data_IF_947556613449
#
_entry.id   IF_947556613449
#
_cell.length_a   1.000
_cell.length_b   1.000
_cell.length_c   1.000
_cell.angle_alpha   90.00
_cell.angle_beta   90.00
_cell.angle_gamma   90.00
#
_symmetry.space_group_name_H-M   'P 1'
#
loop_
_entity.id
_entity.type
_entity.pdbx_description
1 polymer ?
#
# COMPACT_ATOMS: atom_id res chain seq x y z
N UNK A 1 -9.15 -15.08 16.43
CA UNK A 1 -9.51 -13.17 16.08
C UNK A 1 -10.06 -13.43 14.85
N UNK A 2 -9.68 -13.64 13.79
CA UNK A 2 -9.96 -12.99 12.04
C UNK A 2 -11.30 -13.80 11.80
N UNK A 3 -11.15 -15.24 12.37
CA UNK A 3 -12.45 -16.35 12.06
C UNK A 3 -13.60 -15.74 12.62
N UNK A 4 -13.58 -15.35 14.44
CA UNK A 4 -14.52 -14.39 15.10
C UNK A 4 -14.90 -13.11 13.90
N UNK A 5 -14.11 -12.27 13.94
CA UNK A 5 -14.70 -10.75 13.44
C UNK A 5 -14.73 -10.97 12.13
N UNK A 6 -14.85 -12.25 11.55
CA UNK A 6 -15.71 -12.72 9.61
C UNK A 6 -16.92 -12.83 10.37
N UNK A 7 -16.93 -13.82 11.18
CA UNK A 7 -18.29 -14.40 11.56
C UNK A 7 -19.30 -13.36 12.46
N UNK A 8 -18.84 -12.72 13.19
CA UNK A 8 -19.41 -12.25 14.10
C UNK A 8 -19.26 -10.79 14.21
N UNK A 9 -18.29 -10.54 13.80
CA UNK A 9 -17.80 -8.75 13.65
C UNK A 9 -19.51 -7.82 13.10
N UNK A 10 -20.17 -8.26 12.20
CA UNK A 10 -21.30 -7.27 12.20
C UNK A 10 -22.41 -7.20 13.45
N UNK A 11 -21.93 -8.41 14.08
CA UNK A 11 -23.17 -8.20 15.64
C UNK A 11 -21.72 -7.67 16.86
N UNK A 12 -21.03 -7.65 16.70
CA UNK A 12 -19.92 -6.82 17.73
C UNK A 12 -20.14 -6.22 18.27
N UNK A 13 -20.01 -5.35 19.25
CA UNK A 13 -19.85 -3.50 19.82
C UNK A 13 -18.66 -2.67 18.81
N UNK A 14 -18.13 -3.43 18.67
CA UNK A 14 -17.03 -2.88 17.95
C UNK A 14 -17.43 -2.70 15.98
N UNK A 15 -18.44 -3.13 15.30
CA UNK A 15 -18.73 -3.07 14.33
C UNK A 15 -20.05 -1.96 14.08
N UNK A 16 -20.52 -1.58 15.39
CA UNK A 16 -21.66 -0.64 15.76
C UNK A 16 -21.33 0.83 15.06
N UNK A 17 -22.13 1.08 13.92
CA UNK A 17 -22.22 2.02 13.29
C UNK A 17 -20.88 2.31 11.89
N UNK A 18 -20.00 1.04 12.08
CA UNK A 18 -18.91 0.87 10.61
C UNK A 18 -18.99 -0.17 9.80
N UNK A 19 -18.70 -0.12 8.48
CA UNK A 19 -18.72 -0.82 7.55
C UNK A 19 -18.00 -2.08 7.69
N UNK A 20 -18.07 -3.39 7.54
CA UNK A 20 -17.51 -4.33 7.74
C UNK A 20 -15.97 -4.40 7.65
N UNK A 21 -16.12 -4.08 6.03
CA UNK A 21 -14.96 -4.11 5.23
C UNK A 21 -13.95 -3.17 6.28
N UNK A 22 -14.01 -2.26 6.86
CA UNK A 22 -13.28 -1.76 7.64
C UNK A 22 -12.78 -2.12 8.59
N UNK A 23 -13.88 -3.17 9.39
CA UNK A 23 -13.01 -3.54 10.61
C UNK A 23 -12.78 -4.80 10.55
N UNK A 24 -13.01 -5.81 9.38
CA UNK A 24 -12.05 -6.59 8.78
C UNK A 24 -10.76 -6.08 8.61
N UNK A 25 -10.17 -5.02 7.46
CA UNK A 25 -9.21 -4.68 7.27
C UNK A 25 -8.34 -4.22 8.29
N UNK A 26 -9.11 -3.74 9.30
CA UNK A 26 -8.18 -3.19 10.71
C UNK A 26 -7.73 -4.47 11.42
N UNK A 27 -8.82 -5.65 11.77
CA UNK A 27 -7.88 -6.71 12.25
C UNK A 27 -6.99 -7.58 11.49
N UNK A 28 -7.07 -7.62 10.11
CA UNK A 28 -5.92 -7.92 9.14
C UNK A 28 -4.52 -7.06 9.18
N UNK A 29 -4.75 -5.99 9.38
CA UNK A 29 -3.87 -5.36 9.41
C UNK A 29 -3.34 -5.36 11.15
N UNK A 30 -3.92 -5.34 12.08
CA UNK A 30 -3.60 -5.40 12.94
C UNK A 30 -2.49 -7.07 13.15
N UNK A 31 -3.43 -7.91 12.92
CA UNK A 31 -2.94 -9.41 12.71
C UNK A 31 -1.89 -9.44 12.37
N UNK A 32 -1.40 -8.89 11.02
CA UNK A 32 -0.47 -8.80 10.55
C UNK A 32 0.81 -8.22 11.11
N UNK A 33 0.48 -6.68 11.75
CA UNK A 33 1.68 -6.08 12.10
C UNK A 33 1.91 -6.95 13.33
N UNK A 34 1.21 -7.44 14.26
CA UNK A 34 1.37 -7.91 15.56
C UNK A 34 1.87 -9.24 15.15
N UNK A 35 1.95 -10.05 14.11
CA UNK A 35 2.78 -11.49 14.24
C UNK A 35 3.58 -11.57 12.65
N UNK A 36 4.04 -10.31 12.38
CA UNK A 36 5.30 -10.40 11.78
C UNK A 36 6.24 -9.53 12.19
N UNK A 37 7.39 -9.89 12.00
CA UNK A 37 9.06 -9.12 12.10
C UNK A 37 9.00 -8.02 10.69
N UNK A 38 9.40 -7.11 11.12
CA UNK A 38 10.10 -5.81 10.07
C UNK A 38 10.60 -6.87 8.63
N UNK A 39 10.92 -7.68 8.51
CA UNK A 39 11.86 -8.22 7.85
C UNK A 39 10.76 -9.48 6.97
N UNK A 40 9.60 -9.58 7.72
CA UNK A 40 9.06 -10.51 6.86
C UNK A 40 7.93 -9.66 6.22
N UNK A 41 7.59 -8.37 7.01
CA UNK A 41 6.60 -7.39 6.35
C UNK A 41 7.50 -6.95 4.67
N UNK A 42 8.43 -6.67 5.04
CA UNK A 42 9.48 -5.92 3.92
C UNK A 42 9.43 -6.83 2.70
N UNK A 43 9.92 -8.10 2.88
CA UNK A 43 9.96 -9.22 2.26
C UNK A 43 8.56 -9.25 1.39
N UNK A 44 7.07 -9.66 2.16
CA UNK A 44 6.34 -9.70 1.88
C UNK A 44 5.78 -8.47 0.86
N UNK A 45 5.91 -7.39 1.57
CA UNK A 45 5.74 -5.99 0.43
C UNK A 45 6.26 -5.77 -1.02
N UNK A 46 7.30 -6.32 -1.31
CA UNK A 46 8.01 -6.60 -2.23
C UNK A 46 8.58 -5.02 -3.17
N UNK A 47 9.33 -4.47 -3.65
CA UNK A 47 9.72 -3.37 -4.47
C UNK A 47 9.75 -2.49 -4.85
N UNK A 48 9.38 -1.18 -4.39
CA UNK A 48 8.73 -0.52 -4.79
C UNK A 48 8.37 0.52 -6.40
N UNK A 49 9.64 -0.55 -7.37
CA UNK A 49 9.69 -1.06 -8.93
C UNK A 49 8.69 -1.45 -9.21
N UNK A 50 8.80 -3.03 -8.47
CA UNK A 50 8.02 -4.01 -8.89
C UNK A 50 6.12 -3.73 -8.70
N UNK A 51 5.97 -2.43 -7.57
CA UNK A 51 4.36 -2.32 -7.33
C UNK A 51 4.14 -0.67 -8.19
N UNK A 52 5.06 -0.31 -9.01
CA UNK A 52 4.77 0.81 -9.88
C UNK A 52 4.71 0.28 -11.09
N UNK A 53 5.43 -0.94 -11.53
CA UNK A 53 5.46 -1.22 -12.68
C UNK A 53 4.40 -2.46 -12.93
N UNK A 54 3.90 -3.26 -11.55
CA UNK A 54 2.65 -3.64 -12.12
C UNK A 54 1.39 -2.39 -12.44
N UNK A 55 1.63 -1.61 -11.55
CA UNK A 55 0.46 -0.54 -11.92
C UNK A 55 0.42 0.28 -13.16
N UNK A 56 1.79 0.52 -13.81
CA UNK A 56 1.64 0.80 -14.94
C UNK A 56 0.89 0.17 -15.65
N UNK A 57 1.20 -1.07 -15.50
CA UNK A 57 0.91 -2.22 -16.80
C UNK A 57 -0.61 -2.44 -16.85
N UNK A 58 -0.80 -2.16 -15.13
CA UNK A 58 -2.09 -2.56 -15.15
C UNK A 58 -3.13 -1.28 -15.85
N UNK A 59 -2.73 -0.40 -15.58
CA UNK A 59 -3.25 1.16 -16.02
C UNK A 59 -3.18 1.46 -17.41
N UNK A 60 -2.66 0.34 -18.19
CA UNK A 60 -1.58 0.63 -19.70
C UNK A 60 -1.08 1.74 -20.01
N UNK A 61 -0.35 2.30 -19.06
CA UNK A 61 0.61 3.34 -19.07
C UNK A 61 1.78 2.98 -18.97
N UNK A 62 3.03 4.29 -19.88
CA UNK A 62 4.16 3.63 -19.90
C UNK A 62 5.03 3.87 -18.83
N UNK A 63 5.55 2.87 -17.99
CA UNK A 63 6.56 3.25 -16.69
C UNK A 63 7.78 4.23 -16.98
N UNK A 64 7.68 5.10 -16.24
CA UNK A 64 8.37 6.36 -16.22
C UNK A 64 9.53 6.44 -15.35
N UNK A 65 10.92 5.91 -15.16
CA UNK A 65 11.43 5.96 -13.58
C UNK A 65 12.50 6.48 -14.07
N UNK A 66 12.63 7.43 -13.27
CA UNK A 66 14.43 8.55 -13.20
C UNK A 66 15.29 7.96 -12.08
N UNK A 67 16.47 7.49 -12.36
CA UNK A 67 17.30 7.78 -11.39
C UNK A 67 17.96 9.27 -10.95
N UNK A 68 17.65 9.17 -9.56
CA UNK A 68 18.15 10.41 -9.24
C UNK A 68 19.64 10.61 -8.29
N UNK A 69 20.36 9.28 -8.09
CA UNK A 69 21.50 8.72 -7.36
C UNK A 69 20.90 8.49 -5.65
N UNK A 70 22.09 8.38 -5.16
CA UNK A 70 21.67 7.63 -3.42
C UNK A 70 20.96 6.71 -3.57
N UNK A 71 21.12 5.90 -4.15
CA UNK A 71 19.72 4.13 -4.31
C UNK A 71 18.32 5.14 -4.50
N UNK A 72 18.00 6.36 -4.77
CA UNK A 72 16.81 6.97 -4.61
C UNK A 72 16.58 7.34 -6.24
N UNK A 73 15.43 6.96 -6.61
CA UNK A 73 14.57 6.42 -7.76
C UNK A 73 13.29 7.27 -7.58
N UNK A 74 12.75 8.33 -9.27
CA UNK A 74 11.19 8.90 -9.11
C UNK A 74 10.57 8.50 -10.10
N UNK A 75 9.20 7.94 -9.41
CA UNK A 75 8.42 7.24 -10.20
C UNK A 75 7.48 8.37 -10.73
N UNK A 76 7.22 8.42 -11.96
CA UNK A 76 5.89 9.31 -13.18
C UNK A 76 4.68 8.92 -12.71
N UNK A 77 3.82 9.75 -12.41
CA UNK A 77 2.23 9.79 -12.77
C UNK A 77 1.91 10.68 -13.67
N UNK A 78 1.01 10.35 -14.69
CA UNK A 78 1.39 11.47 -15.51
C UNK A 78 2.54 11.96 -16.82
N UNK A 79 2.29 13.20 -17.06
CA UNK A 79 3.25 13.92 -18.21
C UNK A 79 4.13 14.52 -17.61
N UNK A 80 5.59 14.67 -17.90
CA UNK A 80 6.43 15.05 -17.20
C UNK A 80 6.74 16.10 -18.09
N UNK A 81 6.02 16.75 -18.71
CA UNK A 81 5.89 18.34 -20.03
C UNK A 81 4.77 18.93 -18.79
N UNK A 82 4.98 19.55 -17.27
CA UNK A 82 4.03 20.04 -16.76
C UNK A 82 5.29 21.46 -16.03
N UNK A 83 4.20 22.41 -15.77
CA UNK A 83 4.82 23.55 -15.41
C UNK A 83 4.98 23.04 -13.73
N UNK A 84 4.33 22.35 -13.35
CA UNK A 84 4.03 22.48 -11.33
C UNK A 84 3.74 20.75 -11.56
N UNK A 85 5.15 20.40 -10.56
CA UNK A 85 4.41 18.80 -10.13
C UNK A 85 4.79 18.65 -8.97
N UNK A 86 3.70 17.32 -8.34
CA UNK A 86 3.87 16.89 -6.74
C UNK A 86 4.89 15.92 -6.69
N UNK A 87 5.27 16.29 -5.72
CA UNK A 87 6.43 15.19 -5.12
C UNK A 87 5.29 14.50 -4.00
N UNK A 88 4.95 12.72 -4.38
CA UNK A 88 5.05 12.13 -3.52
C UNK A 88 5.89 11.41 -2.49
N UNK A 89 6.23 11.49 -1.24
CA UNK A 89 6.95 10.30 -1.05
C UNK A 89 5.61 9.44 0.00
N UNK A 90 5.92 7.79 -0.07
CA UNK A 90 4.74 7.30 0.00
C UNK A 90 4.86 7.04 1.76
N UNK A 91 4.00 6.99 2.93
CA UNK A 91 3.98 6.31 4.51
C UNK A 91 3.82 4.71 4.24
N UNK A 92 4.03 3.71 4.97
CA UNK A 92 4.39 4.18 6.58
C UNK A 92 5.61 3.73 6.78
N UNK A 93 6.67 4.02 7.24
CA UNK A 93 7.70 3.45 7.66
C UNK A 93 8.60 3.02 7.17
N UNK A 94 8.58 3.23 5.82
CA UNK A 94 9.40 2.61 4.30
C UNK A 94 9.22 0.85 5.12
N UNK A 95 8.25 0.27 5.20
CA UNK A 95 8.07 -0.93 5.55
C UNK A 95 7.50 -1.90 4.51
N UNK A 96 6.18 -0.61 3.85
CA UNK A 96 5.70 -1.33 2.92
C UNK A 96 5.95 -0.34 1.46
N UNK A 97 5.51 -1.05 0.33
CA UNK A 97 6.01 -0.93 -0.77
C UNK A 97 4.64 -0.07 -0.97
N UNK A 98 4.40 0.97 -2.08
CA UNK A 98 3.65 1.94 -2.88
C UNK A 98 2.16 0.95 -2.79
N UNK A 99 1.32 0.85 -1.77
CA UNK A 99 0.22 0.58 -1.65
C UNK A 99 -1.02 2.15 -1.71
N UNK A 100 -0.40 3.24 -2.25
CA UNK A 100 -1.43 4.05 -2.13
C UNK A 100 -1.43 4.47 -3.64
N UNK A 101 -1.40 3.82 -4.68
CA UNK A 101 -1.76 3.92 -5.93
C UNK A 101 -3.05 2.73 -6.72
N UNK A 102 -3.60 1.62 -5.71
CA UNK A 102 -4.08 0.69 -6.29
C UNK A 102 -5.37 1.13 -6.52
N UNK A 103 -6.10 2.48 -6.85
CA UNK A 103 -7.34 2.32 -7.22
C UNK A 103 -7.69 2.79 -9.02
#
# INVERSE_FOLDING_TARGET
VLLYTILFGRWSKRANGRPLNRVLNDEVTHFILSHLSVRQLHAASGSSVDSYTKWTKAKKVEPIVDDIGEDARLFWVGSRETENVIIYCHGPFYLLALQGFQN
#
